data_IF_357479299165
#
_entry.id   IF_357479299165
#
_cell.length_a   1.000
_cell.length_b   1.000
_cell.length_c   1.000
_cell.angle_alpha   90.00
_cell.angle_beta   90.00
_cell.angle_gamma   90.00
#
_symmetry.space_group_name_H-M   'P 1'
#
loop_
_entity.id
_entity.type
_entity.pdbx_description
1 polymer ?
#
# COMPACT_ATOMS: atom_id res chain seq x y z
N UNK A 1 37.10 15.89 2.93
CA UNK A 1 36.86 14.88 4.18
C UNK A 1 36.63 15.12 5.16
N UNK A 2 37.02 15.78 6.20
CA UNK A 2 36.52 15.93 6.98
C UNK A 2 35.54 16.80 7.63
N UNK A 3 35.06 17.43 6.94
CA UNK A 3 33.88 18.56 6.76
C UNK A 3 32.92 17.72 6.66
N UNK A 4 32.44 16.49 5.84
CA UNK A 4 31.53 15.60 5.31
C UNK A 4 31.45 14.88 6.60
N UNK A 5 32.43 14.28 7.40
CA UNK A 5 31.88 13.29 8.30
C UNK A 5 31.57 14.58 9.40
N UNK A 6 31.75 15.51 9.56
CA UNK A 6 30.87 16.48 10.75
C UNK A 6 29.67 16.81 10.07
N UNK A 7 29.32 16.79 9.10
CA UNK A 7 27.76 17.26 8.10
C UNK A 7 26.86 16.16 8.48
N UNK A 8 27.30 14.97 7.84
CA UNK A 8 26.51 13.95 9.06
C UNK A 8 26.16 13.43 10.01
N UNK A 9 27.12 13.84 10.77
CA UNK A 9 26.69 13.38 12.65
C UNK A 9 25.91 14.51 12.93
N UNK A 10 25.70 15.82 12.21
CA UNK A 10 25.06 16.92 12.68
C UNK A 10 23.49 16.74 12.26
N UNK A 11 23.66 16.34 11.20
CA UNK A 11 22.10 16.14 10.49
C UNK A 11 21.56 14.79 10.89
N UNK A 12 22.42 13.54 11.19
CA UNK A 12 21.92 12.64 12.18
C UNK A 12 21.21 13.43 12.98
N UNK A 13 22.24 13.40 14.21
CA UNK A 13 21.60 14.18 15.47
C UNK A 13 20.14 15.18 15.19
N UNK A 14 20.21 16.06 14.29
CA UNK A 14 18.59 16.43 14.11
C UNK A 14 17.77 15.82 13.58
N UNK A 15 18.26 14.79 12.50
CA UNK A 15 17.14 13.82 11.96
C UNK A 15 16.57 12.71 13.66
N UNK A 16 17.53 12.28 14.29
CA UNK A 16 17.02 11.89 15.93
C UNK A 16 16.03 12.95 16.69
N UNK A 17 16.72 13.83 16.73
CA UNK A 17 15.91 14.72 17.12
C UNK A 17 14.05 14.76 16.66
N UNK A 18 14.18 15.16 15.16
CA UNK A 18 12.52 15.02 15.15
C UNK A 18 12.24 13.81 14.48
N UNK A 19 12.67 12.40 14.91
CA UNK A 19 11.98 11.05 14.59
C UNK A 19 11.80 11.16 15.95
N UNK A 20 11.90 11.67 16.98
CA UNK A 20 11.62 11.70 18.50
C UNK A 20 10.39 12.41 18.85
N UNK A 21 10.56 13.54 17.87
CA UNK A 21 9.20 14.40 18.45
C UNK A 21 8.07 13.75 17.29
N UNK A 22 8.12 13.20 16.23
CA UNK A 22 7.08 12.77 15.58
C UNK A 22 6.35 11.81 16.22
N UNK A 23 5.91 11.19 16.99
CA UNK A 23 4.87 10.71 17.72
C UNK A 23 4.04 11.14 18.19
N UNK A 24 4.96 12.29 18.67
CA UNK A 24 3.98 13.20 19.52
C UNK A 24 3.11 14.57 18.87
N UNK A 25 4.10 14.23 17.74
CA UNK A 25 3.14 15.38 16.91
C UNK A 25 2.06 15.02 16.17
N UNK A 26 2.25 13.68 15.66
CA UNK A 26 1.42 13.08 14.78
C UNK A 26 0.13 12.31 15.22
N UNK A 27 -0.73 12.84 16.22
CA UNK A 27 -1.98 13.27 16.88
C UNK A 27 -2.94 12.15 16.12
N UNK A 28 -3.51 11.00 17.04
CA UNK A 28 -4.37 10.06 16.14
C UNK A 28 -3.89 8.84 15.64
N UNK A 29 -2.19 8.88 15.24
CA UNK A 29 -1.14 8.11 14.96
C UNK A 29 -0.62 7.33 16.16
N UNK A 30 -0.28 6.03 16.42
CA UNK A 30 0.97 5.64 16.80
C UNK A 30 1.83 5.46 16.00
N UNK A 31 2.96 5.86 16.29
CA UNK A 31 4.42 5.56 15.15
C UNK A 31 4.84 4.04 16.31
N UNK A 32 4.93 3.34 15.62
CA UNK A 32 5.86 1.75 16.35
C UNK A 32 7.30 2.02 15.98
N UNK A 33 7.49 2.39 14.82
CA UNK A 33 8.90 2.36 14.91
C UNK A 33 9.56 2.99 13.58
N UNK A 34 10.61 2.78 13.14
CA UNK A 34 11.02 3.63 11.90
C UNK A 34 11.37 2.71 11.20
N UNK A 35 11.39 2.55 9.48
CA UNK A 35 11.73 1.63 9.14
C UNK A 35 12.57 2.41 7.77
N UNK A 36 13.86 1.29 7.41
CA UNK A 36 14.71 1.82 6.41
C UNK A 36 13.97 1.88 4.85
N UNK A 37 14.36 2.69 3.75
CA UNK A 37 14.10 2.34 2.53
C UNK A 37 14.55 1.11 2.14
N UNK A 38 15.66 0.28 2.47
CA UNK A 38 15.99 -1.26 1.67
C UNK A 38 15.27 -2.17 2.56
N UNK A 39 14.30 -1.71 3.46
CA UNK A 39 13.40 -2.98 4.17
C UNK A 39 12.23 -2.80 3.31
N UNK A 40 11.96 -2.10 2.30
CA UNK A 40 10.45 -1.90 1.70
C UNK A 40 11.09 -2.34 0.44
N UNK A 41 9.67 -3.11 -0.27
CA UNK A 41 9.88 -3.23 -1.65
C UNK A 41 10.60 -2.56 -2.96
N UNK A 42 11.57 -2.41 -3.47
CA UNK A 42 12.46 -1.52 -4.20
C UNK A 42 11.18 -1.26 -5.25
N UNK A 43 10.68 -1.96 -6.13
CA UNK A 43 9.74 -1.28 -7.26
C UNK A 43 8.66 -0.24 -6.61
N UNK A 44 8.25 -0.24 -5.41
CA UNK A 44 7.01 0.16 -4.85
C UNK A 44 7.91 1.50 -4.56
N UNK A 45 9.30 1.72 -3.97
CA UNK A 45 9.98 2.94 -4.28
C UNK A 45 10.40 3.54 -5.38
N UNK A 46 10.61 3.01 -6.28
CA UNK A 46 10.87 3.33 -7.89
C UNK A 46 9.84 4.04 -8.12
N UNK A 47 8.55 3.19 -8.10
CA UNK A 47 6.92 3.78 -8.46
C UNK A 47 7.22 4.99 -8.08
N UNK A 48 6.83 5.32 -6.65
CA UNK A 48 6.49 6.39 -5.45
C UNK A 48 7.79 7.51 -6.08
N UNK A 49 9.37 7.06 -6.14
CA UNK A 49 10.03 8.00 -7.15
C UNK A 49 8.88 8.79 -8.53
N UNK A 50 8.99 8.00 -9.24
CA UNK A 50 8.14 8.47 -10.76
C UNK A 50 7.07 9.46 -10.63
N UNK A 51 6.03 8.76 -9.47
CA UNK A 51 4.67 9.12 -9.09
C UNK A 51 5.45 11.15 -8.85
N UNK A 52 6.65 11.14 -7.85
CA UNK A 52 6.92 12.29 -7.02
C UNK A 52 7.75 12.98 -7.97
N UNK A 53 8.13 12.79 -9.38
CA UNK A 53 8.40 13.99 -10.87
C UNK A 53 6.81 14.39 -11.41
N UNK A 54 5.65 13.90 -10.63
CA UNK A 54 4.05 14.57 -11.33
C UNK A 54 4.51 14.47 -13.35
N UNK A 55 5.37 13.16 -13.43
CA UNK A 55 5.29 13.25 -15.37
C UNK A 55 4.38 12.22 -15.27
N UNK A 56 4.07 10.97 -14.43
CA UNK A 56 2.77 10.41 -14.85
C UNK A 56 1.34 10.87 -14.78
N UNK A 57 0.32 10.23 -15.65
CA UNK A 57 -0.63 10.67 -15.94
C UNK A 57 -1.58 10.20 -14.02
N UNK A 58 -2.14 10.90 -13.07
CA UNK A 58 -2.56 11.48 -11.88
C UNK A 58 -3.95 9.86 -11.82
N UNK A 59 -3.63 8.99 -10.76
CA UNK A 59 -5.21 8.16 -10.85
C UNK A 59 -6.39 9.64 -10.67
N UNK A 60 -5.98 10.61 -9.76
CA UNK A 60 -6.66 11.34 -9.27
C UNK A 60 -6.82 12.57 -9.12
N UNK A 61 -6.97 13.87 -9.02
CA UNK A 61 -6.58 15.21 -8.88
C UNK A 61 -8.08 16.04 -8.05
N UNK A 62 -7.46 17.29 -7.27
CA UNK A 62 -8.39 17.96 -6.73
C UNK A 62 -7.48 19.47 -6.51
N UNK A 63 -8.69 20.37 -6.92
CA UNK A 63 -8.10 21.93 -7.23
C UNK A 63 -8.34 22.59 -5.74
N UNK A 64 -7.20 23.49 -5.91
CA UNK A 64 -7.19 24.61 -4.80
C UNK A 64 -8.07 25.48 -4.38
N UNK A 65 -8.52 25.48 -3.49
CA UNK A 65 -9.98 26.05 -3.13
C UNK A 65 -10.96 25.06 -2.73
N UNK A 66 -11.10 24.15 -3.19
CA UNK A 66 -12.10 23.12 -2.91
C UNK A 66 -12.04 22.85 -1.35
N UNK A 67 -13.29 23.14 -1.01
CA UNK A 67 -14.05 22.98 0.05
C UNK A 67 -12.98 21.61 1.31
N UNK A 68 -12.71 21.88 2.13
CA UNK A 68 -11.90 21.16 3.73
C UNK A 68 -12.76 19.46 3.47
N UNK A 69 -14.42 19.34 3.62
CA UNK A 69 -14.98 18.46 3.37
C UNK A 69 -14.29 17.35 2.07
N UNK A 70 -14.47 17.75 1.17
CA UNK A 70 -14.29 17.33 -0.50
C UNK A 70 -13.07 16.93 -0.42
N UNK A 71 -11.81 17.68 0.14
CA UNK A 71 -10.50 17.37 0.09
C UNK A 71 -10.01 16.16 1.14
N UNK A 72 -10.94 15.84 1.88
CA UNK A 72 -10.86 15.00 3.22
C UNK A 72 -11.25 13.63 2.58
N UNK A 73 -12.59 13.75 1.90
CA UNK A 73 -13.15 12.47 1.13
C UNK A 73 -12.09 11.98 0.26
N UNK A 74 -11.94 12.77 -0.69
CA UNK A 74 -10.73 12.61 -1.68
C UNK A 74 -9.86 11.78 -1.49
N UNK A 75 -9.29 12.33 -0.21
CA UNK A 75 -7.78 11.52 0.35
C UNK A 75 -8.17 10.27 0.54
N UNK A 76 -9.27 10.04 1.41
CA UNK A 76 -10.08 8.80 2.21
C UNK A 76 -10.12 7.70 0.88
N UNK A 77 -11.17 8.21 0.11
CA UNK A 77 -10.76 7.08 -1.51
C UNK A 77 -9.75 6.79 -1.82
N UNK A 78 -8.82 7.74 -2.02
CA UNK A 78 -7.03 7.78 -2.59
C UNK A 78 -6.44 6.77 -1.67
N UNK A 79 -6.53 6.69 -0.32
CA UNK A 79 -5.74 6.12 0.86
C UNK A 79 -7.02 4.55 0.43
N UNK A 80 -8.10 4.25 0.70
CA UNK A 80 -9.14 3.49 0.71
C UNK A 80 -8.64 2.36 -0.49
N UNK A 81 -8.50 2.98 -1.86
CA UNK A 81 -7.99 2.71 -2.92
C UNK A 81 -6.62 1.95 -3.00
N UNK A 82 -6.15 2.55 -2.29
CA UNK A 82 -4.28 1.59 -2.47
C UNK A 82 -3.86 0.48 -1.25
N UNK A 83 -5.60 0.79 -0.15
CA UNK A 83 -5.42 -0.50 0.85
C UNK A 83 -4.92 0.14 2.08
N UNK A 84 -4.99 1.18 1.76
CA UNK A 84 -4.12 1.93 3.16
C UNK A 84 -5.27 1.76 4.20
N UNK A 85 -5.06 1.31 5.31
CA UNK A 85 -6.00 1.12 6.43
C UNK A 85 -4.95 1.29 7.53
N UNK A 86 -5.32 0.64 8.55
CA UNK A 86 -5.33 0.77 10.29
C UNK A 86 -4.01 0.55 10.49
N UNK A 87 -3.20 0.18 9.58
CA UNK A 87 -1.31 0.19 9.61
C UNK A 87 -1.19 0.21 7.82
N UNK A 88 0.10 0.96 8.74
CA UNK A 88 0.65 1.58 7.08
C UNK A 88 2.19 2.64 7.39
N UNK A 89 3.00 2.36 6.40
CA UNK A 89 4.50 2.97 6.29
C UNK A 89 4.32 4.68 5.94
N UNK A 90 4.74 5.31 6.67
CA UNK A 90 4.71 7.09 6.23
C UNK A 90 5.86 7.45 6.01
N UNK A 91 5.81 8.20 4.70
CA UNK A 91 7.30 8.61 4.84
C UNK A 91 6.82 10.00 5.28
N UNK A 92 8.25 9.98 6.11
CA UNK A 92 8.88 11.25 7.20
C UNK A 92 9.80 12.90 6.64
N UNK A 93 10.08 12.14 5.49
CA UNK A 93 11.00 13.17 4.68
C UNK A 93 12.40 13.00 5.62
N UNK A 94 12.66 12.64 6.18
CA UNK A 94 14.13 12.42 7.21
C UNK A 94 15.13 11.45 6.44
N UNK A 95 16.18 12.14 6.16
CA UNK A 95 16.97 11.33 5.30
C UNK A 95 17.31 9.75 6.24
N UNK A 96 17.57 9.89 7.46
CA UNK A 96 17.99 8.44 8.79
C UNK A 96 17.18 7.03 8.81
N UNK A 97 15.67 8.24 8.71
CA UNK A 97 14.81 7.95 9.44
C UNK A 97 13.50 7.85 8.49
N UNK A 98 13.59 7.46 7.06
CA UNK A 98 12.46 7.77 5.66
C UNK A 98 11.32 7.59 6.25
N UNK A 99 10.80 6.01 6.46
CA UNK A 99 9.63 5.53 6.55
C UNK A 99 9.47 5.58 8.64
N UNK A 100 8.41 5.68 8.46
CA UNK A 100 7.55 5.30 9.92
C UNK A 100 6.32 4.38 9.76
N UNK A 101 6.67 3.10 10.48
CA UNK A 101 5.41 2.21 11.22
C UNK A 101 4.72 2.86 11.67
N UNK A 102 3.30 3.28 10.98
CA UNK A 102 2.11 3.84 11.97
C UNK A 102 0.95 3.17 12.34
N UNK A 103 0.54 3.12 13.35
CA UNK A 103 -0.98 2.62 13.59
C UNK A 103 -2.18 3.76 13.60
N UNK A 104 -3.27 3.57 13.24
CA UNK A 104 -4.07 4.73 13.38
C UNK A 104 -4.58 4.35 14.91
N UNK A 105 -5.08 5.49 15.74
CA UNK A 105 -5.89 5.32 16.94
C UNK A 105 -7.02 6.08 17.19
N UNK A 106 -6.94 7.53 16.11
CA UNK A 106 -8.22 8.70 16.01
C UNK A 106 -8.67 8.46 14.62
N UNK A 107 -9.95 8.99 14.02
CA UNK A 107 -10.09 9.68 12.67
C UNK A 107 -9.56 10.38 11.69
N UNK A 108 -9.19 11.70 12.77
CA UNK A 108 -8.60 12.52 12.52
C UNK A 108 -6.96 12.91 12.49
N UNK A 109 -6.61 11.41 12.54
CA UNK A 109 -5.22 11.33 11.99
C UNK A 109 -4.61 11.90 10.73
N UNK A 110 -5.41 12.09 9.40
CA UNK A 110 -4.82 12.77 8.25
C UNK A 110 -4.91 13.99 8.98
N UNK A 111 -5.46 14.63 9.02
CA UNK A 111 -5.77 16.30 9.58
C UNK A 111 -4.43 16.41 10.38
N UNK A 112 -3.66 15.58 11.33
CA UNK A 112 -2.38 15.53 12.05
C UNK A 112 -1.40 15.37 11.12
N UNK A 113 -1.46 14.44 10.17
CA UNK A 113 -0.03 14.23 9.12
C UNK A 113 -0.50 15.48 8.36
N UNK A 114 -1.51 16.15 7.72
CA UNK A 114 -1.29 17.07 6.40
C UNK A 114 -0.66 18.57 7.61
N UNK A 115 -1.15 18.64 8.70
CA UNK A 115 -0.57 19.70 9.19
C UNK A 115 0.99 19.93 9.69
N UNK A 116 1.76 18.48 9.54
CA UNK A 116 2.92 18.20 10.43
C UNK A 116 3.78 17.93 9.39
N UNK A 117 3.18 17.45 8.14
CA UNK A 117 4.23 16.85 6.80
C UNK A 117 3.91 17.33 5.71
N UNK A 118 2.80 18.41 5.63
CA UNK A 118 2.45 19.33 4.70
C UNK A 118 1.50 18.34 3.50
N UNK A 119 1.09 18.40 1.79
CA UNK A 119 0.02 18.09 1.46
C UNK A 119 0.84 17.00 0.51
N UNK A 120 2.25 17.05 0.38
CA UNK A 120 3.14 16.21 -0.15
C UNK A 120 2.97 14.43 0.67
N UNK A 121 2.41 13.62 0.29
CA UNK A 121 2.37 12.67 1.43
C UNK A 121 2.76 11.23 0.74
N UNK A 122 3.43 10.51 1.07
CA UNK A 122 3.73 8.99 0.78
C UNK A 122 3.44 7.85 1.72
N UNK A 123 2.34 7.14 1.20
CA UNK A 123 1.90 5.90 2.12
C UNK A 123 2.27 5.06 1.42
N UNK A 124 2.69 3.38 2.18
CA UNK A 124 2.61 2.45 1.76
C UNK A 124 2.17 1.56 2.78
N UNK A 125 0.96 0.64 2.07
CA UNK A 125 0.30 -0.03 2.73
C UNK A 125 1.20 -1.28 3.75
N UNK A 126 1.10 -1.70 4.66
CA UNK A 126 1.41 -2.38 5.85
C UNK A 126 1.78 -3.87 5.11
N UNK A 127 0.85 -4.54 4.61
CA UNK A 127 1.44 -5.84 3.14
C UNK A 127 2.32 -5.15 2.21
N UNK A 128 2.83 -3.87 2.42
CA UNK A 128 3.67 -4.14 1.38
C UNK A 128 3.45 -3.86 -0.23
N UNK A 129 2.15 -3.87 -0.72
CA UNK A 129 1.61 -4.26 -1.79
C UNK A 129 1.17 -3.13 -2.63
N UNK A 130 0.60 -2.29 -1.97
CA UNK A 130 0.41 -0.87 -2.56
C UNK A 130 1.14 0.38 -1.98
N UNK A 131 0.89 1.56 -2.88
CA UNK A 131 1.37 2.84 -2.07
C UNK A 131 0.26 3.89 -2.72
N UNK A 132 0.52 4.72 -2.22
CA UNK A 132 -0.09 6.56 -2.29
C UNK A 132 0.87 7.49 -2.40
N UNK A 133 0.64 8.29 -3.24
CA UNK A 133 1.01 9.48 -3.06
C UNK A 133 0.38 10.40 -3.56
N UNK A 134 0.15 11.65 -2.95
CA UNK A 134 -0.31 13.32 -2.82
C UNK A 134 1.28 13.91 -2.85
N UNK A 135 0.61 14.54 -4.24
CA UNK A 135 2.10 15.37 -5.41
C UNK A 135 1.18 16.87 -5.45
N UNK A 136 1.33 17.91 -4.42
CA UNK A 136 1.18 19.54 -4.84
C UNK A 136 1.75 19.93 -6.33
N UNK A 137 1.20 20.23 -7.15
CA UNK A 137 1.17 21.31 -8.29
C UNK A 137 0.34 21.86 -7.98
N UNK A 138 1.22 23.66 -8.38
CA UNK A 138 0.57 25.01 -8.21
C UNK A 138 -0.77 25.16 -7.57
N UNK A 139 -1.83 24.62 -8.40
CA UNK A 139 -3.08 24.75 -8.12
C UNK A 139 -3.82 23.75 -7.70
N UNK A 140 -3.11 22.43 -7.78
CA UNK A 140 -4.37 21.00 -7.54
C UNK A 140 -3.23 20.61 -6.63
N UNK A 141 -3.65 19.31 -6.61
CA UNK A 141 -3.44 18.19 -5.70
C UNK A 141 -3.08 17.09 -6.21
N UNK A 142 -2.31 15.71 -7.03
CA UNK A 142 -2.38 14.78 -7.86
C UNK A 142 -2.53 13.74 -6.42
N UNK A 143 -3.36 12.74 -7.01
CA UNK A 143 -3.17 11.69 -6.46
C UNK A 143 -2.93 10.55 -6.88
N UNK A 144 -1.98 9.95 -6.61
CA UNK A 144 -0.89 8.32 -7.25
C UNK A 144 -1.63 7.53 -6.82
N UNK A 145 -1.85 5.85 -7.03
CA UNK A 145 -1.84 4.88 -6.40
C UNK A 145 -1.38 3.50 -7.18
N UNK A 146 -0.78 2.38 -6.41
CA UNK A 146 0.06 1.52 -7.01
C UNK A 146 -1.09 0.34 -6.68
N UNK A 147 -1.89 -0.22 -7.99
CA UNK A 147 -2.84 -1.44 -7.70
C UNK A 147 -1.40 -2.63 -7.19
N UNK A 148 -2.49 -3.50 -6.09
CA UNK A 148 -1.45 -4.46 -5.44
C UNK A 148 0.20 -5.12 -6.51
N UNK A 149 0.82 -5.54 -6.05
CA UNK A 149 2.22 -5.78 -7.15
C UNK A 149 1.65 -7.25 -7.56
N UNK A 150 0.74 -7.77 -8.10
CA UNK A 150 0.83 -9.10 -8.63
C UNK A 150 2.22 -9.45 -8.68
N UNK A 151 2.80 -10.10 -7.90
CA UNK A 151 4.58 -10.84 -8.30
C UNK A 151 4.30 -11.13 -9.39
N UNK A 152 5.57 -11.24 -10.14
CA UNK A 152 5.73 -12.22 -11.49
C UNK A 152 4.74 -13.93 -11.13
N UNK A 153 3.31 -13.35 -11.70
CA UNK A 153 3.09 -14.81 -11.48
C UNK A 153 3.54 -15.83 -12.02
N UNK A 154 4.22 -16.91 -11.25
CA UNK A 154 3.96 -18.21 -12.16
C UNK A 154 3.13 -18.42 -12.64
N UNK A 155 3.19 -17.57 -13.62
CA UNK A 155 2.27 -18.14 -15.08
C UNK A 155 3.14 -18.82 -16.13
N UNK A 156 3.17 -19.82 -15.81
CA UNK A 156 3.16 -20.91 -16.60
C UNK A 156 2.24 -21.04 -17.54
N UNK A 157 2.37 -20.84 -18.57
CA UNK A 157 0.87 -21.02 -19.49
C UNK A 157 0.61 -22.62 -19.11
N UNK A 158 -0.90 -22.58 -18.98
CA UNK A 158 -1.66 -23.56 -18.38
C UNK A 158 -1.75 -24.20 -20.07
N UNK A 159 -0.97 -24.74 -20.30
CA UNK A 159 -1.25 -26.17 -21.41
C UNK A 159 -2.74 -26.72 -21.99
N UNK A 160 -3.03 -26.01 -22.81
CA UNK A 160 -4.71 -26.22 -23.17
C UNK A 160 -4.72 -28.22 -23.47
N UNK A 161 -5.44 -28.23 -22.48
CA UNK A 161 -5.28 -29.46 -22.24
C UNK A 161 -6.96 -29.94 -23.05
N UNK A 162 -6.40 -30.32 -23.99
CA UNK A 162 -7.02 -31.33 -25.68
C UNK A 162 -6.32 -32.88 -25.85
N UNK A 163 -7.17 -33.52 -25.19
CA UNK A 163 -7.50 -34.83 -25.87
C UNK A 163 -6.44 -36.17 -25.42
N UNK A 164 -6.90 -36.75 -24.70
CA UNK A 164 -6.34 -37.89 -24.40
C UNK A 164 -7.40 -39.05 -25.05
N UNK A 165 -7.23 -39.87 -26.30
CA UNK A 165 -8.03 -40.48 -26.97
C UNK A 165 -6.68 -41.58 -26.92
N UNK A 166 -6.83 -42.81 -26.54
CA UNK A 166 -6.21 -44.55 -26.26
C UNK A 166 -4.89 -44.40 -25.10
N UNK A 167 -5.49 -45.24 -24.10
CA UNK A 167 -5.11 -46.01 -23.61
C UNK A 167 -6.29 -46.57 -22.14
N UNK A 168 -7.28 -46.76 -22.21
CA UNK A 168 -7.51 -48.61 -21.85
C UNK A 168 -7.38 -49.24 -20.68
N UNK A 169 -8.28 -49.20 -20.07
CA UNK A 169 -9.30 -50.44 -19.21
C UNK A 169 -8.55 -50.73 -17.61
N UNK A 170 -9.37 -51.16 -16.85
CA UNK A 170 -9.74 -51.78 -15.60
C UNK A 170 -9.67 -51.00 -14.52
N UNK A 171 -10.47 -50.65 -14.09
CA UNK A 171 -11.59 -50.75 -12.80
C UNK A 171 -13.02 -50.83 -12.70
N UNK A 172 -13.48 -51.76 -12.77
CA UNK A 172 -14.90 -52.57 -12.51
C UNK A 172 -15.60 -51.46 -11.33
N UNK A 173 -16.77 -50.98 -11.09
CA UNK A 173 -18.03 -51.41 -11.52
C UNK A 173 -18.46 -52.01 -9.98
N UNK A 174 -18.51 -52.18 -9.22
CA UNK A 174 -19.87 -51.60 -9.03
C UNK A 174 -19.79 -50.91 -7.02
N UNK A 175 -21.12 -49.94 -6.47
CA UNK A 175 -21.47 -50.14 -5.68
C UNK A 175 -23.13 -50.17 -5.75
N UNK A 176 -23.64 -51.80 -5.00
CA UNK A 176 -25.04 -52.14 -4.80
C UNK A 176 -26.13 -51.03 -4.32
N UNK A 177 -27.24 -50.40 -5.34
CA UNK A 177 -28.53 -49.71 -4.90
C UNK A 177 -29.20 -51.20 -4.30
N UNK A 178 -29.69 -50.84 -3.48
CA UNK A 178 -30.84 -51.28 -2.43
C UNK A 178 -32.31 -50.67 -3.06
N UNK A 179 -32.99 -51.38 -4.00
CA UNK A 179 -34.38 -50.58 -4.25
C UNK A 179 -35.20 -51.26 -3.35
N UNK A 180 -35.80 -50.47 -2.44
CA UNK A 180 -37.35 -50.45 -1.91
C UNK A 180 -37.79 -49.63 -2.86
N UNK A 181 -39.05 -50.06 -3.29
CA UNK A 181 -40.31 -50.22 -4.11
C UNK A 181 -41.36 -51.08 -2.85
N UNK A 182 -42.36 -50.42 -2.37
CA UNK A 182 -43.74 -50.92 -2.55
C UNK A 182 -44.26 -50.35 -3.61
N UNK A 183 -45.63 -50.50 -3.83
CA UNK A 183 -46.58 -51.63 -3.64
C UNK A 183 -47.58 -51.95 -4.73
N UNK A 184 -48.35 -53.17 -3.91
CA UNK A 184 -49.93 -53.25 -4.37
C UNK A 184 -50.61 -54.07 -5.41
N UNK A 185 -50.83 -54.70 -5.57
CA UNK A 185 -52.01 -55.43 -5.50
C UNK A 185 -52.49 -56.03 -6.50
N UNK A 186 -53.39 -57.82 -6.40
CA UNK A 186 -53.96 -58.10 -7.63
C UNK A 186 -53.99 -60.05 -6.75
#
# INVERSE_FOLDING_TARGET
MRSDSIRRKFKLHEDQRRASELPRLLEGLEVLGFVRADELPQQLLDTLADFGTANPAPNQRIYAGTAKPRVDEWHGELLRRAGIGERFFLRTGLEYFPWADCRVTDGRWLDTVRSVLGPGLAFIAHDRHSAALTVPVRYELLGYLTVPLVGPTDAKPAEPAEDNEATVLMSRIEPAETVRTEVAGG
#
